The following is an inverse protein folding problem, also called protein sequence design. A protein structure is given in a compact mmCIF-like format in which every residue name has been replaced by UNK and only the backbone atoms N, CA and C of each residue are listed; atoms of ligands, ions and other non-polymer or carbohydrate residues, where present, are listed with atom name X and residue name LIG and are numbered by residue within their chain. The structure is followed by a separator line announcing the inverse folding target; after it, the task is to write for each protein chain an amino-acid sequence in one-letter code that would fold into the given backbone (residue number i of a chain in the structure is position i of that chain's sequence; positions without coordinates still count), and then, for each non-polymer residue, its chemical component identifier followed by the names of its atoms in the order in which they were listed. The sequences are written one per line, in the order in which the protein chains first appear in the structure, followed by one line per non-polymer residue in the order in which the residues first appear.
data_IF_423698690432
#
_entry.id   IF_423698690432
#
_cell.length_a   1.000
_cell.length_b   1.000
_cell.length_c   1.000
_cell.angle_alpha   90.00
_cell.angle_beta   90.00
_cell.angle_gamma   90.00
#
_symmetry.space_group_name_H-M   'P 1'
#
loop_
_entity.id
_entity.type
_entity.pdbx_description
1 polymer ?
#
# COMPACT_ATOMS: atom_id res chain seq x y z
N UNK A 1 -0.46 3.76 -31.81
CA UNK A 1 -1.02 3.77 -30.76
C UNK A 1 -0.35 3.42 -29.73
N UNK A 2 0.52 3.98 -29.31
CA UNK A 2 1.70 3.45 -28.58
C UNK A 2 0.78 3.63 -26.71
N UNK A 3 0.69 1.96 -26.03
CA UNK A 3 0.03 2.40 -24.79
C UNK A 3 0.94 2.38 -23.98
N UNK A 4 0.46 3.36 -22.98
CA UNK A 4 1.36 3.83 -21.43
C UNK A 4 1.28 2.78 -21.08
N UNK A 5 2.84 2.36 -20.70
CA UNK A 5 2.94 1.24 -19.24
C UNK A 5 2.52 2.09 -18.06
N UNK A 6 1.49 1.67 -18.20
CA UNK A 6 0.71 2.20 -16.12
C UNK A 6 0.89 1.66 -15.00
N UNK A 7 1.87 0.72 -15.25
CA UNK A 7 1.99 -0.62 -14.44
C UNK A 7 2.35 -0.06 -13.09
N UNK A 8 3.17 1.20 -13.00
CA UNK A 8 3.23 1.67 -11.73
C UNK A 8 2.10 2.46 -10.93
N UNK A 9 1.67 3.07 -11.90
CA UNK A 9 0.23 3.49 -11.37
C UNK A 9 -1.14 2.31 -10.82
N UNK A 10 -1.47 1.44 -11.67
CA UNK A 10 -1.61 0.26 -11.38
C UNK A 10 -0.98 -0.34 -10.20
N UNK A 11 -0.02 -0.49 -9.48
CA UNK A 11 0.58 -1.10 -8.72
C UNK A 11 -0.21 -0.28 -7.31
N UNK A 12 0.19 1.12 -7.68
CA UNK A 12 -0.47 1.96 -6.40
C UNK A 12 -1.44 2.00 -5.89
N UNK A 13 -2.14 1.96 -6.62
CA UNK A 13 -3.89 2.08 -6.42
C UNK A 13 -4.34 0.52 -6.00
N UNK A 14 -3.71 -0.51 -6.29
CA UNK A 14 -3.73 -2.04 -5.54
C UNK A 14 -3.44 -1.46 -4.32
N UNK A 15 -2.25 -0.86 -4.02
CA UNK A 15 -1.76 -1.30 -2.67
C UNK A 15 -2.23 0.20 -1.75
N UNK A 16 -2.99 0.96 -2.47
CA UNK A 16 -4.03 1.40 -1.74
C UNK A 16 -5.73 1.08 -0.94
N UNK A 17 -5.83 0.29 -2.05
CA UNK A 17 -7.01 -0.26 -1.97
C UNK A 17 -7.10 -1.73 -0.87
N UNK A 18 -5.90 -1.76 -0.85
CA UNK A 18 -5.44 -3.43 0.29
C UNK A 18 -5.28 -2.50 1.69
N UNK A 19 -4.56 -1.23 1.71
CA UNK A 19 -4.40 -0.65 2.46
C UNK A 19 -5.95 -0.30 3.14
N UNK A 20 -6.59 0.18 2.66
CA UNK A 20 -8.03 0.80 2.84
C UNK A 20 -9.37 -0.44 3.32
N UNK A 21 -8.75 -1.89 2.84
CA UNK A 21 -9.72 -2.37 2.99
C UNK A 21 -9.28 -3.53 4.26
N UNK A 22 -7.90 -3.26 4.40
CA UNK A 22 -7.21 -3.96 5.86
C UNK A 22 -7.64 -2.55 7.31
N UNK A 23 -7.72 -1.64 7.01
CA UNK A 23 -8.07 -0.79 7.69
C UNK A 23 -9.67 -0.80 8.41
N UNK A 24 -10.41 -0.76 7.30
CA UNK A 24 -11.96 -1.31 7.13
C UNK A 24 -12.21 -2.46 8.02
N UNK A 25 -11.77 -3.53 7.69
CA UNK A 25 -11.85 -5.27 8.45
C UNK A 25 -11.13 -4.92 9.89
N UNK A 26 -10.17 -4.31 9.94
CA UNK A 26 -9.47 -3.65 11.45
C UNK A 26 -11.02 -3.01 12.25
N UNK A 27 -11.62 -1.70 11.73
CA UNK A 27 -12.43 -0.99 12.61
C UNK A 27 -13.93 -2.13 12.41
N UNK A 28 -14.10 -3.25 11.90
CA UNK A 28 -15.07 -4.45 11.89
C UNK A 28 -14.66 -5.27 13.32
N UNK A 29 -13.82 -4.98 13.88
CA UNK A 29 -13.04 -5.97 14.76
C UNK A 29 -12.79 -7.36 14.49
N UNK A 30 -12.62 -7.71 13.30
CA UNK A 30 -12.00 -8.98 12.42
C UNK A 30 -10.63 -8.98 12.74
N UNK A 31 -9.71 -8.03 12.50
CA UNK A 31 -8.34 -7.74 12.92
C UNK A 31 -8.48 -7.28 14.42
N UNK A 32 -8.66 -7.35 15.23
CA UNK A 32 -8.70 -6.07 16.64
C UNK A 32 -7.87 -7.17 17.67
N UNK A 33 -7.54 -8.05 17.31
CA UNK A 33 -6.53 -8.87 18.17
C UNK A 33 -4.79 -8.53 17.58
N UNK A 34 -4.64 -8.08 16.55
CA UNK A 34 -3.43 -7.55 16.19
C UNK A 34 -2.88 -6.65 16.83
N UNK A 35 -1.73 -6.04 17.39
CA UNK A 35 -1.80 -4.92 17.89
C UNK A 35 -1.57 -3.61 17.16
N UNK A 36 -2.23 -2.94 17.28
CA UNK A 36 -2.01 -1.58 16.54
C UNK A 36 -1.04 -0.98 16.08
N UNK A 37 0.35 -1.55 16.82
CA UNK A 37 1.44 -1.20 16.21
C UNK A 37 1.87 -1.69 14.88
N UNK A 38 1.74 -2.95 14.93
CA UNK A 38 2.19 -4.10 13.62
C UNK A 38 1.33 -3.85 12.39
N UNK A 39 0.30 -2.93 12.32
CA UNK A 39 -0.61 -2.52 11.47
C UNK A 39 0.17 -1.14 11.23
N UNK A 40 0.59 -0.27 11.66
CA UNK A 40 1.10 1.28 11.07
C UNK A 40 2.67 0.19 11.09
N UNK A 41 3.55 -0.24 11.31
CA UNK A 41 4.56 -0.98 10.66
C UNK A 41 4.17 -1.33 9.33
N UNK A 42 3.60 -2.30 9.07
CA UNK A 42 3.13 -2.60 8.19
C UNK A 42 3.09 -1.46 6.48
N UNK A 43 2.03 -0.24 7.04
CA UNK A 43 1.55 0.82 6.40
C UNK A 43 2.82 1.61 6.01
N UNK A 44 3.12 1.56 7.50
CA UNK A 44 5.10 2.63 7.36
C UNK A 44 6.26 2.11 6.12
N UNK A 45 6.39 0.50 6.15
CA UNK A 45 7.02 -0.58 5.11
C UNK A 45 6.65 0.17 3.65
N UNK A 46 5.01 -0.16 3.32
CA UNK A 46 4.39 0.18 2.28
C UNK A 46 4.72 1.39 1.66
N UNK A 47 4.57 2.51 2.52
CA UNK A 47 4.86 4.04 2.12
C UNK A 47 6.23 4.16 1.45
N UNK A 48 7.28 3.71 2.59
CA UNK A 48 8.52 3.78 2.26
C UNK A 48 9.13 2.95 0.75
N UNK A 49 8.49 1.58 0.55
CA UNK A 49 8.63 0.80 -0.79
C UNK A 49 8.22 1.73 -1.98
N UNK A 50 7.24 2.51 -1.37
CA UNK A 50 6.46 2.79 -2.96
C UNK A 50 7.60 4.10 -3.34
N UNK A 51 7.89 4.95 -1.81
CA UNK A 51 9.06 5.69 -2.31
C UNK A 51 10.28 5.65 -3.17
N UNK A 52 11.23 4.78 -2.22
CA UNK A 52 11.98 3.95 -3.02
C UNK A 52 12.30 3.49 -4.17
N UNK A 53 10.96 2.92 -4.42
CA UNK A 53 10.59 2.67 -6.14
C UNK A 53 10.32 3.38 -6.99
N UNK A 54 9.83 4.44 -6.36
CA UNK A 54 8.94 5.40 -7.16
C UNK A 54 10.34 6.81 -7.80
N UNK A 55 11.77 6.40 -6.58
CA UNK A 55 12.80 7.15 -6.94
C UNK A 55 13.70 6.57 -7.78
N UNK A 56 13.77 5.34 -7.65
CA UNK A 56 14.21 4.89 -8.18
C UNK A 56 14.40 4.98 -10.11
N UNK A 57 12.88 4.56 -10.10
CA UNK A 57 12.35 4.58 -11.13
C UNK A 57 12.42 6.22 -12.30
N UNK A 58 12.85 7.07 -11.30
CA UNK A 58 12.81 8.38 -11.74
C UNK A 58 14.10 8.40 -12.10
N UNK A 59 15.18 7.75 -12.10
CA UNK A 59 16.69 7.99 -12.58
C UNK A 59 16.69 6.94 -14.28
#
# INVERSE_FOLDING_TARGET
MNQPNNSRAIVYVVVLALTAIVWILRGLGLFAFLPGFVLWVLIGLSIVLTIVNGLIEAR
#
